data_IF_868050394508
#
_entry.id   IF_868050394508
#
_cell.length_a   1.000
_cell.length_b   1.000
_cell.length_c   1.000
_cell.angle_alpha   90.00
_cell.angle_beta   90.00
_cell.angle_gamma   90.00
#
_symmetry.space_group_name_H-M   'P 1'
#
loop_
_entity.id
_entity.type
_entity.pdbx_description
1 polymer ?
#
# COMPACT_ATOMS: atom_id res chain seq x y z
N UNK A 1 -10.32 13.43 -3.04
CA UNK A 1 -10.98 12.48 -2.18
C UNK A 1 -10.42 11.46 -1.67
N UNK A 2 -10.02 10.77 -2.03
CA UNK A 2 -8.98 9.17 -1.81
C UNK A 2 -7.70 9.26 -0.94
N UNK A 3 -6.97 10.30 -1.27
CA UNK A 3 -5.89 10.70 -0.25
C UNK A 3 -6.67 11.37 0.97
N UNK A 4 -7.34 12.17 0.99
CA UNK A 4 -7.86 12.77 2.02
C UNK A 4 -8.66 11.65 3.49
N UNK A 5 -9.10 10.42 2.57
CA UNK A 5 -9.89 9.60 3.31
C UNK A 5 -9.01 8.68 4.32
N UNK A 6 -7.54 8.47 3.13
CA UNK A 6 -6.66 7.43 3.90
C UNK A 6 -5.60 8.21 4.94
N UNK A 7 -5.69 9.61 4.78
CA UNK A 7 -5.27 10.65 5.69
C UNK A 7 -5.67 10.62 7.01
N UNK A 8 -7.04 10.78 6.83
CA UNK A 8 -8.41 10.72 7.91
C UNK A 8 -8.11 9.16 8.49
N UNK A 9 -8.06 8.20 7.58
CA UNK A 9 -8.14 6.99 7.97
C UNK A 9 -6.53 6.21 9.29
N UNK A 10 -5.54 7.03 8.46
CA UNK A 10 -4.58 7.12 9.28
C UNK A 10 -4.46 7.97 10.54
N UNK A 11 -4.78 8.77 10.63
CA UNK A 11 -4.77 9.76 11.88
C UNK A 11 -6.18 8.80 12.91
N UNK A 12 -7.35 8.60 12.74
CA UNK A 12 -8.20 7.78 13.70
C UNK A 12 -7.53 6.24 14.01
N UNK A 13 -6.26 5.93 13.04
CA UNK A 13 -5.75 4.90 14.00
C UNK A 13 -4.74 5.05 14.81
N UNK A 14 -4.21 6.32 14.54
CA UNK A 14 -2.98 6.63 15.30
C UNK A 14 -1.72 6.32 14.42
N UNK A 15 -1.64 6.16 13.38
CA UNK A 15 -0.65 6.14 12.57
C UNK A 15 0.28 7.54 11.60
N UNK A 16 1.48 7.57 11.95
CA UNK A 16 2.42 8.44 11.84
C UNK A 16 2.54 8.35 9.86
N UNK A 17 2.60 9.18 9.21
CA UNK A 17 2.54 8.88 7.51
C UNK A 17 3.99 8.99 7.05
N UNK A 18 4.45 8.30 6.96
CA UNK A 18 6.25 8.39 6.57
C UNK A 18 6.27 8.84 5.29
N UNK A 19 5.44 8.63 4.02
CA UNK A 19 5.23 8.98 3.31
C UNK A 19 4.55 8.60 1.98
N UNK A 20 4.02 9.63 1.31
CA UNK A 20 3.06 9.25 0.52
C UNK A 20 3.44 9.01 -0.91
N UNK A 21 3.15 7.45 -1.52
CA UNK A 21 3.56 7.24 -2.93
C UNK A 21 2.39 7.27 -3.65
N UNK A 22 1.82 8.05 -4.48
CA UNK A 22 0.93 8.62 -5.57
C UNK A 22 1.31 8.72 -7.04
N UNK A 23 0.92 7.73 -7.67
CA UNK A 23 1.27 7.42 -9.19
C UNK A 23 0.00 8.46 -9.87
N UNK A 24 0.33 9.55 -10.10
CA UNK A 24 -0.30 10.64 -11.03
C UNK A 24 -0.71 10.28 -12.47
N UNK A 25 -1.88 10.07 -13.17
CA UNK A 25 -1.74 10.08 -14.54
C UNK A 25 -0.80 8.69 -15.50
N UNK A 26 -0.93 7.81 -14.37
CA UNK A 26 -0.60 6.44 -14.96
C UNK A 26 -1.68 5.84 -15.52
N UNK A 27 -2.23 6.40 -17.13
CA UNK A 27 -2.83 5.36 -17.64
C UNK A 27 -2.77 3.75 -17.80
N UNK A 28 -3.91 2.48 -16.86
CA UNK A 28 -3.54 1.66 -16.74
C UNK A 28 -2.54 1.18 -17.68
N UNK A 29 -2.09 1.31 -19.23
CA UNK A 29 -1.34 1.00 -20.08
C UNK A 29 -0.07 1.73 -20.31
N UNK A 30 0.47 2.65 -19.71
CA UNK A 30 1.56 3.53 -19.47
C UNK A 30 2.82 2.52 -18.41
N UNK A 31 3.84 1.86 -18.55
CA UNK A 31 3.96 0.70 -17.80
C UNK A 31 5.07 0.78 -16.33
N UNK A 32 5.26 2.20 -16.20
CA UNK A 32 5.88 2.27 -15.29
C UNK A 32 5.34 2.89 -14.18
N UNK A 33 5.17 2.57 -12.59
CA UNK A 33 5.11 2.93 -11.87
C UNK A 33 5.86 3.15 -10.10
N UNK A 34 6.13 3.88 -10.54
CA UNK A 34 7.50 4.45 -9.79
C UNK A 34 7.60 4.54 -8.31
N UNK A 35 5.98 5.52 -8.37
CA UNK A 35 5.53 5.50 -6.39
C UNK A 35 5.29 4.06 -6.78
N UNK A 36 4.94 2.71 -7.03
CA UNK A 36 4.62 1.58 -6.38
C UNK A 36 6.43 0.78 -6.16
N UNK A 37 7.42 1.54 -6.98
CA UNK A 37 8.42 0.74 -7.00
C UNK A 37 9.24 1.16 -5.62
N UNK A 38 8.97 2.72 -5.25
CA UNK A 38 9.94 3.24 -4.54
C UNK A 38 8.54 2.72 -3.38
N UNK A 39 8.11 2.52 -3.14
CA UNK A 39 7.53 2.04 -1.92
C UNK A 39 8.14 0.45 -1.24
N UNK A 40 8.03 -0.50 -2.36
CA UNK A 40 8.67 -1.39 -2.02
C UNK A 40 9.82 -2.21 -1.62
N UNK A 41 10.64 -1.23 -2.31
CA UNK A 41 12.28 -0.24 -2.01
C UNK A 41 11.98 0.38 -0.83
N UNK A 42 11.37 1.02 -0.08
CA UNK A 42 11.48 1.41 1.57
C UNK A 42 10.45 0.47 1.88
N UNK A 43 9.86 -0.59 1.64
CA UNK A 43 9.36 -1.63 2.74
C UNK A 43 10.74 -2.01 2.66
N UNK A 44 11.50 -2.79 1.81
CA UNK A 44 12.25 -4.16 1.83
C UNK A 44 13.37 -3.49 2.88
N UNK A 45 13.59 -1.87 2.81
CA UNK A 45 14.64 -1.12 4.08
C UNK A 45 13.74 -1.02 5.50
N UNK A 46 12.49 -1.70 5.58
CA UNK A 46 11.82 -1.37 6.95
C UNK A 46 11.91 0.02 7.08
N UNK A 47 11.44 0.47 6.51
CA UNK A 47 11.28 2.26 6.67
C UNK A 47 10.18 3.13 6.75
N UNK A 48 8.74 1.42 7.38
CA UNK A 48 7.65 1.99 8.16
C UNK A 48 6.80 0.29 8.52
N UNK A 49 5.59 0.25 9.04
CA UNK A 49 5.26 -1.03 9.28
C UNK A 49 4.35 -1.34 8.73
N UNK A 50 3.45 -0.07 7.97
CA UNK A 50 2.37 -0.54 8.03
C UNK A 50 2.25 0.00 6.16
N UNK A 51 1.58 -0.40 4.92
CA UNK A 51 1.15 -0.17 3.85
C UNK A 51 -0.37 -0.19 3.67
N UNK A 52 -1.14 1.19 3.18
CA UNK A 52 -2.01 1.59 3.55
C UNK A 52 -2.27 2.04 2.12
N UNK A 53 -3.38 1.40 1.73
CA UNK A 53 -4.29 1.36 0.03
C UNK A 53 -5.23 1.66 0.06
N UNK A 54 -5.36 2.41 -0.81
CA UNK A 54 -7.34 2.76 -1.33
C UNK A 54 -8.20 1.57 -1.26
N UNK A 55 -7.58 1.11 -2.53
CA UNK A 55 -7.63 -0.16 -2.77
C UNK A 55 -6.98 -1.18 -3.52
N UNK A 56 -6.57 -2.40 -3.54
CA UNK A 56 -6.04 -4.12 -3.89
C UNK A 56 -5.48 -3.69 -5.27
N UNK A 57 -6.71 -3.32 -6.26
CA UNK A 57 -6.37 -3.30 -7.69
C UNK A 57 -5.68 -2.11 -8.27
N UNK A 58 -5.80 -1.02 -7.31
CA UNK A 58 -4.80 0.03 -7.57
C UNK A 58 -3.11 -0.29 -6.98
N UNK A 59 -3.14 -1.63 -6.31
CA UNK A 59 -1.61 -1.46 -5.84
C UNK A 59 -1.09 -3.20 -6.41
N UNK A 60 -1.99 -4.06 -7.03
CA UNK A 60 -2.27 -5.18 -7.36
C UNK A 60 -2.86 -5.50 -8.99
N UNK A 61 -1.99 -5.40 -9.93
CA UNK A 61 -2.86 -5.54 -11.50
C UNK A 61 -3.69 -7.28 -11.91
N UNK A 62 -3.09 -7.99 -10.82
CA UNK A 62 -3.33 -9.87 -10.56
C UNK A 62 -3.06 -10.09 -9.39
N UNK A 63 -4.09 -11.39 -8.58
CA UNK A 63 -4.35 -11.70 -7.90
C UNK A 63 -2.87 -12.47 -7.45
N UNK A 64 -1.89 -13.07 -8.64
CA UNK A 64 -0.47 -13.38 -8.03
C UNK A 64 0.07 -12.65 -7.87
N UNK A 65 0.00 -11.14 -7.86
CA UNK A 65 0.90 -10.23 -7.84
C UNK A 65 0.61 -9.33 -6.08
N UNK A 66 -0.87 -9.53 -5.74
CA UNK A 66 -1.17 -9.25 -4.52
C UNK A 66 -0.74 -10.49 -3.58
N UNK A 67 -0.64 -11.63 -3.91
CA UNK A 67 -0.19 -12.67 -3.05
C UNK A 67 1.10 -12.45 -2.63
N UNK A 68 2.11 -12.31 -3.73
CA UNK A 68 3.24 -12.14 -3.89
C UNK A 68 3.56 -11.13 -2.83
N UNK A 69 3.26 -9.82 -2.79
CA UNK A 69 3.42 -8.78 -2.25
C UNK A 69 3.11 -9.22 -1.33
N UNK A 70 2.16 -9.88 -0.52
CA UNK A 70 1.68 -9.95 0.90
C UNK A 70 2.35 -10.88 1.64
N UNK A 71 3.36 -12.09 1.12
CA UNK A 71 3.94 -12.74 1.02
C UNK A 71 5.30 -11.86 1.57
N UNK A 72 5.72 -11.16 0.73
CA UNK A 72 6.83 -10.48 1.09
C UNK A 72 6.49 -8.91 2.24
N UNK A 73 5.49 -8.50 2.39
CA UNK A 73 5.35 -7.86 3.39
C UNK A 73 5.13 -8.62 5.01
N UNK A 74 4.41 -9.48 4.86
CA UNK A 74 4.71 -10.61 6.24
C UNK A 74 5.86 -10.99 6.26
N UNK A 75 7.14 -11.32 5.29
CA UNK A 75 8.49 -11.68 5.90
C UNK A 75 8.95 -10.36 6.45
N UNK A 76 8.91 -9.26 5.56
CA UNK A 76 9.48 -8.29 6.27
C UNK A 76 8.47 -7.40 7.95
N UNK A 77 7.54 -8.35 8.11
CA UNK A 77 6.85 -7.68 9.61
C UNK A 77 5.88 -6.47 9.25
N UNK A 78 5.32 -6.23 8.06
CA UNK A 78 4.68 -4.87 7.61
C UNK A 78 3.27 -5.47 6.95
N UNK A 79 2.33 -5.33 8.10
CA UNK A 79 1.23 -4.94 7.53
C UNK A 79 0.45 -4.20 6.22
N UNK A 80 -0.62 -5.29 5.63
CA UNK A 80 -1.30 -4.35 4.95
C UNK A 80 -2.65 -4.23 4.62
N UNK A 81 -3.17 -2.93 4.76
CA UNK A 81 -4.56 -2.81 4.47
C UNK A 81 -4.99 -1.84 3.60
N UNK A 82 -6.27 -2.08 3.21
CA UNK A 82 -6.90 -2.27 1.71
C UNK A 82 -8.21 -1.17 2.44
N UNK A 83 -8.22 -0.24 1.86
CA UNK A 83 -9.09 1.14 3.07
C UNK A 83 -10.63 0.32 2.25
N UNK A 84 -11.16 0.13 0.95
CA UNK A 84 -11.93 -0.01 -0.07
C UNK A 84 -13.01 -1.39 0.17
N UNK A 85 -12.14 -2.26 0.53
CA UNK A 85 -11.94 -3.81 0.78
C UNK A 85 -12.26 -4.15 2.08
N UNK A 86 -11.90 -3.78 3.46
CA UNK A 86 -11.90 -4.29 4.67
C UNK A 86 -10.94 -5.10 4.59
N UNK A 87 -9.87 -5.15 3.73
CA UNK A 87 -8.80 -6.46 4.13
C UNK A 87 -7.28 -5.48 5.19
N UNK A 88 -7.30 -6.07 6.36
CA UNK A 88 -6.37 -5.85 7.15
C UNK A 88 -6.31 -6.66 7.75
N UNK A 89 -4.71 -7.11 6.96
CA UNK A 89 -3.93 -8.11 7.43
C UNK A 89 -3.49 -7.96 9.07
N UNK A 90 -3.61 -6.93 9.59
CA UNK A 90 -2.85 -6.60 11.23
C UNK A 90 -3.68 -7.38 12.15
N UNK A 91 -5.01 -7.90 12.08
CA UNK A 91 -5.73 -8.43 12.67
C UNK A 91 -5.17 -9.98 12.56
N UNK A 92 -5.24 -10.77 13.75
CA UNK A 92 -5.10 -12.13 13.87
C UNK A 92 -6.03 -12.96 13.37
#
# INVERSE_FOLDING_TARGET
MQLSDLRRYAQQRGFEIYEEYVDVGVSGTKGSRPALDALMDAARKRLFDVVLVWRFDRFARSTKHLVDALHEFRNLDIDFISYQEAIDTSSP
#
